data_IF_668649668511
#
_entry.id   IF_668649668511
#
_cell.length_a   1.000
_cell.length_b   1.000
_cell.length_c   1.000
_cell.angle_alpha   90.00
_cell.angle_beta   90.00
_cell.angle_gamma   90.00
#
_symmetry.space_group_name_H-M   'P 1'
#
loop_
_entity.id
_entity.type
_entity.pdbx_description
1 polymer ?
#
# COMPACT_ATOMS: atom_id res chain seq x y z
N UNK A 1 -16.52 -19.19 -14.32
CA UNK A 1 -15.63 -18.27 -13.37
C UNK A 1 -15.00 -18.99 -12.64
N UNK A 2 -13.78 -19.06 -12.75
CA UNK A 2 -13.15 -19.92 -11.44
C UNK A 2 -13.25 -18.82 -10.16
N UNK A 3 -13.17 -19.32 -9.38
CA UNK A 3 -12.95 -18.26 -7.73
C UNK A 3 -11.64 -18.16 -7.69
N UNK A 4 -11.98 -16.95 -7.47
CA UNK A 4 -10.21 -16.33 -7.28
C UNK A 4 -9.67 -16.85 -5.56
N UNK A 5 -8.38 -16.62 -6.02
CA UNK A 5 -7.09 -16.85 -4.57
C UNK A 5 -7.59 -16.28 -3.57
N UNK A 6 -8.15 -17.17 -2.78
CA UNK A 6 -8.73 -16.53 -1.44
C UNK A 6 -7.52 -15.50 -0.56
N UNK A 7 -6.69 -15.04 -0.89
CA UNK A 7 -5.38 -14.53 -0.81
C UNK A 7 -5.52 -13.16 -1.25
N UNK A 8 -5.72 -13.42 -2.74
CA UNK A 8 -6.01 -12.22 -3.81
C UNK A 8 -7.14 -11.07 -3.50
N UNK A 9 -8.66 -12.22 -2.69
CA UNK A 9 -9.05 -11.09 -2.53
C UNK A 9 -9.09 -10.68 -1.39
N UNK A 10 -8.49 -11.03 0.31
CA UNK A 10 -8.12 -10.98 0.95
C UNK A 10 -7.70 -8.96 0.87
N UNK A 11 -6.12 -9.22 -0.31
CA UNK A 11 -5.68 -8.48 -0.82
C UNK A 11 -6.21 -6.91 -1.24
N UNK A 12 -7.77 -7.71 -2.07
CA UNK A 12 -8.29 -7.13 -3.05
C UNK A 12 -8.97 -5.70 -2.31
N UNK A 13 -9.28 -6.43 -0.83
CA UNK A 13 -10.28 -5.60 -0.06
C UNK A 13 -9.88 -4.68 0.71
N UNK A 14 -8.78 -4.80 0.93
CA UNK A 14 -7.90 -3.64 1.74
C UNK A 14 -8.09 -2.55 0.77
N UNK A 15 -8.10 -3.25 -0.82
CA UNK A 15 -8.13 -1.73 -1.40
C UNK A 15 -9.10 -0.60 -0.99
N UNK A 16 -10.49 -1.25 -0.71
CA UNK A 16 -11.95 -0.75 -0.10
C UNK A 16 -11.10 0.34 1.20
N UNK A 17 -10.25 0.48 2.18
CA UNK A 17 -9.81 0.48 3.09
C UNK A 17 -9.34 1.65 2.80
N UNK A 18 -9.97 3.01 4.06
CA UNK A 18 -9.00 4.58 3.90
C UNK A 18 -7.55 4.23 4.30
N UNK A 19 -7.17 3.56 5.52
CA UNK A 19 -5.98 3.43 5.40
C UNK A 19 -5.06 1.68 5.86
N UNK A 20 -4.11 1.22 5.47
CA UNK A 20 -3.42 0.28 5.45
C UNK A 20 -1.93 0.36 5.93
N UNK A 21 -1.51 -0.89 7.17
CA UNK A 21 -0.26 -0.61 7.50
C UNK A 21 0.37 -1.54 6.86
N UNK A 22 1.37 -0.70 6.19
CA UNK A 22 2.31 -1.35 4.95
C UNK A 22 3.85 -1.98 5.79
N UNK A 23 4.08 -2.87 5.88
CA UNK A 23 4.99 -3.38 6.84
C UNK A 23 6.25 -3.93 5.78
N UNK A 24 7.07 -3.31 5.60
CA UNK A 24 8.09 -3.39 4.83
C UNK A 24 9.58 -3.95 5.59
N UNK A 25 10.32 -4.60 5.30
CA UNK A 25 11.60 -5.52 6.06
C UNK A 25 13.03 -4.37 5.98
N UNK A 26 13.61 -4.63 7.14
CA UNK A 26 15.44 -4.33 7.18
C UNK A 26 15.86 -5.39 6.48
N UNK A 27 16.89 -5.41 5.93
CA UNK A 27 17.50 -6.33 5.61
C UNK A 27 18.25 -7.35 6.87
N UNK A 28 18.26 -7.31 7.81
CA UNK A 28 18.40 -8.18 8.87
C UNK A 28 16.81 -8.74 9.78
N UNK A 29 15.92 -8.47 8.83
CA UNK A 29 14.36 -9.22 8.66
C UNK A 29 13.46 -8.07 9.67
N UNK A 30 13.92 -6.95 10.57
CA UNK A 30 13.22 -6.56 11.19
C UNK A 30 12.30 -5.81 10.22
N UNK A 31 10.94 -5.82 11.22
CA UNK A 31 9.61 -5.15 10.46
C UNK A 31 9.59 -3.66 10.68
N UNK A 32 9.17 -2.64 9.78
CA UNK A 32 8.83 -1.67 9.61
C UNK A 32 7.63 -0.78 9.31
N UNK A 33 6.76 -0.58 9.94
CA UNK A 33 5.23 -0.62 9.74
C UNK A 33 4.91 0.67 9.73
N UNK A 34 4.17 1.29 8.60
CA UNK A 34 3.57 2.42 8.27
C UNK A 34 2.61 2.87 7.76
N UNK A 35 1.33 3.49 8.14
CA UNK A 35 -0.01 3.28 7.65
C UNK A 35 0.54 4.09 6.19
N UNK A 36 -0.56 3.81 5.19
CA UNK A 36 -0.46 4.72 4.02
C UNK A 36 -1.71 4.67 3.06
N UNK A 37 -1.62 5.57 2.51
CA UNK A 37 -3.20 5.36 1.21
C UNK A 37 -3.21 4.39 0.44
N UNK A 38 -4.30 3.58 -0.20
CA UNK A 38 -3.80 2.85 -1.03
C UNK A 38 -5.37 2.81 -1.99
N UNK A 39 -5.04 2.41 -2.88
CA UNK A 39 -6.30 2.41 -3.96
C UNK A 39 -6.23 0.74 -5.11
N UNK A 40 -7.26 0.64 -5.07
CA UNK A 40 -7.26 -0.95 -6.01
C UNK A 40 -6.73 -0.31 -7.68
N UNK A 41 -5.64 -1.30 -7.97
CA UNK A 41 -5.49 -1.45 -9.66
C UNK A 41 -5.16 -2.35 -10.32
N UNK A 42 -6.54 -2.81 -11.06
CA UNK A 42 -6.65 -3.97 -11.57
C UNK A 42 -7.00 -5.10 -9.99
N UNK A 43 -6.11 -6.19 -10.29
CA UNK A 43 -6.11 -7.14 -9.65
C UNK A 43 -5.18 -6.99 -8.45
N UNK A 44 -4.40 -5.71 -8.69
CA UNK A 44 -3.23 -5.74 -7.30
C UNK A 44 -3.72 -4.52 -6.55
N UNK A 45 -2.73 -4.23 -5.82
CA UNK A 45 -3.40 -2.58 -5.08
C UNK A 45 -1.91 -1.64 -5.13
N UNK A 46 -1.96 -0.31 -5.09
CA UNK A 46 -1.06 0.90 -5.19
C UNK A 46 -1.22 1.44 -3.89
N UNK A 47 0.27 2.14 -3.77
CA UNK A 47 0.13 2.93 -2.82
C UNK A 47 1.37 4.18 -2.77
N UNK A 48 0.88 5.20 -2.69
CA UNK A 48 2.14 6.55 -2.63
C UNK A 48 2.69 6.30 -1.45
N UNK A 49 4.36 7.00 -2.48
CA UNK A 49 4.89 6.82 -0.92
C UNK A 49 6.10 8.17 -1.44
N UNK A 50 6.68 8.99 -0.82
CA UNK A 50 7.49 10.10 -1.56
C UNK A 50 8.82 9.68 -1.65
N UNK A 51 9.31 10.03 -2.28
CA UNK A 51 11.04 9.56 -3.10
C UNK A 51 12.01 9.33 -2.03
N UNK A 52 13.08 8.72 -1.97
CA UNK A 52 13.77 8.85 -1.03
C UNK A 52 13.54 8.23 0.09
N UNK A 53 12.24 7.89 0.42
CA UNK A 53 11.85 7.21 1.61
C UNK A 53 12.48 5.54 1.92
N UNK A 54 12.84 5.34 3.57
CA UNK A 54 12.96 3.94 3.96
C UNK A 54 12.37 3.08 3.07
N UNK A 55 11.08 3.27 2.95
CA UNK A 55 10.27 2.23 2.46
C UNK A 55 10.80 1.55 1.27
N UNK A 56 10.99 2.80 0.37
CA UNK A 56 11.38 2.51 -0.96
C UNK A 56 12.73 1.30 -1.26
N UNK A 57 13.90 2.34 -0.23
CA UNK A 57 15.13 1.23 0.01
C UNK A 57 14.51 -0.31 0.17
N UNK A 58 13.73 -0.61 1.44
CA UNK A 58 13.31 -1.68 1.84
C UNK A 58 12.95 -2.39 0.89
N UNK A 59 11.65 -1.68 -0.14
CA UNK A 59 11.46 -3.06 -1.02
C UNK A 59 12.31 -3.39 -2.11
N UNK A 60 13.58 -2.82 -2.39
CA UNK A 60 14.04 -2.72 -3.85
C UNK A 60 15.03 -4.14 -3.07
N UNK A 61 15.57 -4.11 -1.75
CA UNK A 61 16.09 -5.21 -1.57
C UNK A 61 15.38 -6.43 -1.09
N UNK A 62 14.10 -6.13 -0.63
CA UNK A 62 13.59 -6.87 0.06
C UNK A 62 12.32 -6.73 -0.28
N UNK A 63 11.30 -7.73 -1.44
CA UNK A 63 10.10 -7.27 -1.86
C UNK A 63 8.99 -7.84 -1.67
N UNK A 64 9.30 -8.53 -0.24
CA UNK A 64 7.99 -9.36 0.36
C UNK A 64 7.82 -7.49 1.37
N UNK A 65 6.15 -7.81 1.65
CA UNK A 65 5.47 -6.91 2.36
C UNK A 65 4.62 -7.61 2.96
N UNK A 66 3.98 -7.10 3.98
CA UNK A 66 2.54 -6.66 4.45
C UNK A 66 1.83 -5.90 4.68
N UNK A 67 0.49 -6.71 4.65
CA UNK A 67 -0.57 -5.29 4.69
C UNK A 67 -1.61 -5.76 5.74
N UNK A 68 -1.97 -4.72 6.48
CA UNK A 68 -3.28 -5.34 7.16
C UNK A 68 -4.16 -3.67 7.20
N UNK A 69 -5.60 -3.42 6.95
CA UNK A 69 -6.05 -2.63 7.30
C UNK A 69 -5.61 -1.77 8.98
N UNK A 70 -5.59 -0.89 8.84
CA UNK A 70 -5.75 -0.05 10.12
C UNK A 70 -6.29 1.54 9.78
N UNK A 71 -5.68 2.03 11.56
CA UNK A 71 -6.61 3.36 11.35
C UNK A 71 -5.37 4.24 10.71
N UNK A 72 -5.80 5.62 10.70
CA UNK A 72 -4.93 6.50 10.28
C UNK A 72 -3.71 6.44 11.42
N UNK A 73 -3.51 6.13 12.09
CA UNK A 73 -2.80 6.52 12.97
C UNK A 73 -1.56 5.46 12.96
N UNK A 74 -2.08 4.05 12.09
CA UNK A 74 -1.60 2.88 11.93
C UNK A 74 -1.71 2.08 12.89
N UNK A 75 -2.74 1.83 13.96
CA UNK A 75 -3.59 1.12 14.55
C UNK A 75 -4.07 -0.21 13.93
N UNK A 76 -3.43 -1.40 13.92
CA UNK A 76 -4.52 -2.51 13.52
C UNK A 76 -5.04 -3.43 14.49
N UNK A 77 -6.13 -3.54 14.31
CA UNK A 77 -7.03 -4.20 15.91
C UNK A 77 -6.48 -5.99 15.57
N UNK A 78 -6.62 -6.25 17.04
CA UNK A 78 -6.38 -7.42 16.88
C UNK A 78 -6.82 -8.50 16.41
N UNK A 79 -8.08 -8.60 16.01
CA UNK A 79 -8.24 -9.87 14.95
C UNK A 79 -8.21 -9.28 13.50
N UNK A 80 -7.42 -8.90 13.08
CA UNK A 80 -6.65 -8.61 11.90
C UNK A 80 -5.42 -9.54 11.98
N UNK A 81 -5.58 -10.19 11.08
CA UNK A 81 -4.32 -11.12 10.32
C UNK A 81 -3.56 -10.44 9.02
N UNK A 82 -2.44 -9.82 9.19
CA UNK A 82 -1.88 -9.30 8.08
C UNK A 82 -1.36 -9.89 6.79
N UNK A 83 -1.98 -9.71 5.92
CA UNK A 83 -1.62 -10.42 4.36
C UNK A 83 -0.74 -10.13 3.92
N UNK A 84 0.20 -11.70 3.12
CA UNK A 84 2.20 -11.21 2.64
C UNK A 84 1.52 -11.05 1.21
N UNK A 85 2.45 -10.01 0.86
CA UNK A 85 2.53 -9.77 -0.27
C UNK A 85 3.94 -9.44 -1.16
N UNK A 86 3.96 -9.20 -2.14
CA UNK A 86 5.18 -8.95 -3.03
C UNK A 86 5.06 -7.22 -3.81
N UNK A 87 5.75 -6.29 -3.66
CA UNK A 87 5.54 -4.84 -3.71
C UNK A 87 6.87 -4.43 -5.02
N UNK A 88 6.49 -3.61 -5.58
CA UNK A 88 7.46 -3.22 -6.60
C UNK A 88 7.03 -1.64 -6.65
N UNK A 89 8.67 -1.35 -6.68
CA UNK A 89 8.39 0.32 -6.74
C UNK A 89 8.52 0.79 -8.21
N UNK A 90 7.76 1.66 -8.37
CA UNK A 90 8.58 2.28 -10.03
C UNK A 90 8.55 4.26 -9.84
N UNK A 91 9.21 4.60 -10.58
CA UNK A 91 9.71 6.26 -10.38
C UNK A 91 8.97 6.55 -11.90
N UNK A 92 8.37 5.77 -12.85
CA UNK A 92 8.02 6.04 -14.15
C UNK A 92 7.17 6.84 -13.93
N UNK A 93 7.07 8.15 -14.97
CA UNK A 93 6.27 9.19 -14.75
C UNK A 93 5.31 9.03 -15.27
N UNK A 94 4.59 8.10 -16.35
CA UNK A 94 3.56 7.33 -16.91
C UNK A 94 2.82 6.61 -15.50
N UNK A 95 3.45 5.86 -14.92
CA UNK A 95 2.85 5.32 -14.14
C UNK A 95 2.45 5.77 -12.73
N UNK A 96 3.61 6.40 -12.33
CA UNK A 96 3.26 8.00 -11.35
C UNK A 96 1.90 8.37 -11.45
N UNK A 97 1.69 9.05 -12.47
CA UNK A 97 0.79 9.60 -13.08
C UNK A 97 -0.86 8.95 -12.57
N UNK A 98 -0.78 7.57 -13.19
CA UNK A 98 -2.05 7.14 -13.40
C UNK A 98 -2.01 6.68 -11.92
N UNK A 99 -1.46 5.89 -10.98
CA UNK A 99 -1.56 6.42 -9.58
C UNK A 99 -2.02 7.01 -9.23
N UNK A 100 -1.52 8.19 -9.48
CA UNK A 100 -2.34 9.53 -8.53
C UNK A 100 -3.29 9.84 -9.17
N UNK A 101 -3.53 9.40 -10.07
CA UNK A 101 -4.91 9.87 -10.12
C UNK A 101 -5.95 8.93 -10.03
N UNK A 102 -5.51 7.59 -9.75
CA UNK A 102 -6.77 6.83 -8.98
C UNK A 102 -6.88 7.20 -7.40
N UNK A 103 -5.41 7.49 -6.78
CA UNK A 103 -5.34 8.39 -5.40
C UNK A 103 -6.58 9.27 -5.50
N UNK A 104 -6.22 9.93 -6.43
CA UNK A 104 -6.96 11.47 -6.49
C UNK A 104 -8.39 11.10 -6.68
N UNK A 105 -9.35 10.60 -7.22
CA UNK A 105 -10.47 10.03 -7.48
C UNK A 105 -10.97 9.27 -5.99
N UNK A 106 -10.25 8.36 -5.77
CA UNK A 106 -10.68 7.93 -4.46
C UNK A 106 -10.66 8.79 -3.15
N UNK A 107 -9.24 9.34 -2.82
CA UNK A 107 -9.32 10.30 -1.51
C UNK A 107 -10.14 11.82 -1.94
N UNK A 108 -10.10 12.35 -3.14
CA UNK A 108 -10.60 13.31 -3.38
C UNK A 108 -9.94 14.63 -2.82
N UNK A 109 -10.48 15.67 -2.99
CA UNK A 109 -9.79 16.86 -1.86
C UNK A 109 -8.64 16.54 -0.83
N UNK A 110 -9.31 15.59 -0.08
CA UNK A 110 -7.97 15.21 0.61
C UNK A 110 -6.94 14.90 0.47
N UNK A 111 -6.61 13.94 -0.78
CA UNK A 111 -5.69 13.69 -1.43
C UNK A 111 -4.99 15.17 -1.91
N UNK A 112 -6.12 15.99 -2.79
CA UNK A 112 -5.22 17.34 -3.04
C UNK A 112 -4.31 17.74 -2.14
N UNK A 113 -5.15 18.15 -0.66
CA UNK A 113 -4.79 19.15 0.07
C UNK A 113 -3.02 18.44 0.52
N UNK A 114 -3.34 17.07 0.51
CA UNK A 114 -2.10 16.51 1.07
C UNK A 114 -0.50 16.89 0.21
N UNK A 115 -1.15 16.80 -1.01
CA UNK A 115 -0.51 16.75 -2.34
C UNK A 115 0.42 17.96 -2.77
N UNK A 116 -0.48 19.42 -1.70
CA UNK A 116 -0.13 20.74 -1.97
C UNK A 116 0.78 21.35 -0.62
N UNK A 117 1.05 20.60 0.43
CA UNK A 117 1.77 20.10 1.45
C UNK A 117 3.55 19.78 1.22
#
# INVERSE_FOLDING_TARGET
>A
MPAADPRTNATLALGASDFIQLTTFRRNGEPVPTPVWVVPDGDTLAVFTPAGTGKLKRIGHTPRVTVAVCTRGGRVADDVVPVEAHATATDDPAEVARITRLLADKYGLQFKIFMLV
#
